data_IF_331900991948
#
_entry.id   IF_331900991948
#
_cell.length_a   1.000
_cell.length_b   1.000
_cell.length_c   1.000
_cell.angle_alpha   90.00
_cell.angle_beta   90.00
_cell.angle_gamma   90.00
#
_symmetry.space_group_name_H-M   'P 1'
#
loop_
_entity.id
_entity.type
_entity.pdbx_description
1 polymer ?
#
# COMPACT_ATOMS: atom_id res chain seq x y z
N UNK A 1 -30.12 -7.78 -28.48
CA UNK A 1 -28.18 -7.82 -28.17
C UNK A 1 -28.46 -6.33 -27.77
N UNK A 2 -27.62 -6.66 -26.63
CA UNK A 2 -27.71 -4.86 -26.22
C UNK A 2 -26.23 -4.10 -27.04
N UNK A 3 -26.26 -3.37 -27.42
CA UNK A 3 -25.35 -2.26 -28.62
C UNK A 3 -23.99 -2.81 -27.86
N UNK A 4 -23.21 -2.44 -28.49
CA UNK A 4 -21.47 -2.93 -27.48
C UNK A 4 -21.30 -1.66 -27.00
N UNK A 5 -20.57 -2.35 -26.04
CA UNK A 5 -20.12 -1.37 -24.93
C UNK A 5 -19.06 -0.74 -25.60
N UNK A 6 -19.04 1.18 -25.08
CA UNK A 6 -18.41 1.95 -25.31
C UNK A 6 -16.83 1.38 -24.90
N UNK A 7 -16.22 1.17 -25.72
CA UNK A 7 -14.27 0.82 -25.14
C UNK A 7 -13.84 2.16 -25.28
N UNK A 8 -13.96 2.85 -23.72
CA UNK A 8 -13.11 3.86 -23.32
C UNK A 8 -12.04 3.96 -23.98
N UNK A 9 -11.91 5.25 -25.02
CA UNK A 9 -10.53 5.27 -25.41
C UNK A 9 -9.33 5.54 -24.80
N UNK A 10 -8.42 4.46 -24.37
CA UNK A 10 -7.20 3.97 -23.47
C UNK A 10 -6.29 4.95 -23.42
N UNK A 11 -6.43 6.16 -22.42
CA UNK A 11 -6.06 7.07 -22.14
C UNK A 11 -4.67 7.08 -22.18
N UNK A 12 -3.87 7.54 -23.17
CA UNK A 12 -2.73 7.69 -23.30
C UNK A 12 -1.35 8.19 -22.91
N UNK A 13 -0.91 7.20 -22.02
CA UNK A 13 0.15 7.56 -21.32
C UNK A 13 1.45 8.03 -21.92
N UNK A 14 2.17 8.88 -21.53
CA UNK A 14 3.37 9.03 -22.07
C UNK A 14 4.63 9.00 -20.92
N UNK A 15 5.52 8.78 -21.66
CA UNK A 15 6.50 8.73 -20.32
C UNK A 15 6.64 9.45 -19.05
N UNK A 16 6.69 10.61 -19.30
CA UNK A 16 6.49 11.67 -18.15
C UNK A 16 5.52 11.54 -17.52
N UNK A 17 4.53 10.88 -17.85
CA UNK A 17 3.02 10.72 -17.21
C UNK A 17 3.77 9.59 -15.72
N UNK A 18 4.20 8.21 -16.60
CA UNK A 18 4.49 6.86 -16.47
C UNK A 18 5.80 7.54 -15.11
N UNK A 19 6.16 8.08 -15.04
CA UNK A 19 7.18 8.72 -13.85
C UNK A 19 6.53 9.30 -12.71
N UNK A 20 5.55 10.29 -13.28
CA UNK A 20 5.17 10.85 -11.98
C UNK A 20 3.89 10.23 -11.65
N UNK A 21 3.05 9.09 -11.94
CA UNK A 21 2.27 8.28 -11.50
C UNK A 21 3.43 6.56 -10.40
N UNK A 22 4.38 6.58 -10.56
CA UNK A 22 5.30 6.01 -9.75
C UNK A 22 6.07 6.96 -8.73
N UNK A 23 6.07 7.97 -8.88
CA UNK A 23 6.59 9.03 -7.79
C UNK A 23 5.59 9.57 -6.51
N UNK A 24 4.28 9.58 -7.36
CA UNK A 24 3.01 9.26 -6.18
C UNK A 24 2.90 8.41 -5.50
N UNK A 25 2.62 7.11 -6.10
CA UNK A 25 3.00 5.96 -5.84
C UNK A 25 4.08 5.54 -4.65
N UNK A 26 4.95 6.11 -4.63
CA UNK A 26 6.37 5.84 -3.84
C UNK A 26 6.22 6.75 -2.50
N UNK A 27 5.07 7.51 -2.46
CA UNK A 27 5.01 8.49 -1.40
C UNK A 27 3.94 8.18 -0.35
N UNK A 28 3.04 6.87 -0.60
CA UNK A 28 1.72 6.31 -0.43
C UNK A 28 2.37 5.20 0.54
N UNK A 29 2.09 4.27 1.02
CA UNK A 29 2.04 3.44 2.22
C UNK A 29 1.02 2.56 2.38
N UNK A 30 1.48 1.23 2.48
CA UNK A 30 0.30 -0.16 2.60
C UNK A 30 -0.72 -0.33 1.96
N UNK A 31 -1.92 0.01 2.70
CA UNK A 31 -3.51 -0.04 1.58
C UNK A 31 -3.51 1.00 0.81
N UNK A 32 -2.98 2.40 1.21
CA UNK A 32 -3.74 4.02 -0.02
C UNK A 32 -2.47 3.43 -1.05
N UNK A 33 -1.16 2.88 -1.02
CA UNK A 33 -0.21 3.08 -2.08
C UNK A 33 -1.22 1.76 -2.86
N UNK A 34 -1.36 0.38 -2.27
CA UNK A 34 -2.33 -0.48 -3.23
C UNK A 34 -3.43 -0.66 -3.98
N UNK A 35 -4.20 0.66 -3.23
CA UNK A 35 -5.85 1.66 -3.66
C UNK A 35 -5.39 1.80 -4.93
N UNK A 36 -4.23 2.89 -4.83
CA UNK A 36 -3.80 3.57 -5.74
C UNK A 36 -3.18 2.69 -7.11
N UNK A 37 -2.33 1.84 -7.10
CA UNK A 37 -2.32 1.27 -7.86
C UNK A 37 -3.20 0.41 -8.43
N UNK A 38 -4.12 -0.09 -8.10
CA UNK A 38 -5.20 -0.72 -8.82
C UNK A 38 -5.82 0.43 -9.50
N UNK A 39 -6.41 1.22 -9.14
CA UNK A 39 -7.01 2.44 -9.48
C UNK A 39 -6.43 3.19 -11.06
N UNK A 40 -5.18 2.73 -10.85
CA UNK A 40 -4.42 3.21 -11.97
C UNK A 40 -3.90 2.09 -13.27
N UNK A 41 -3.75 0.67 -12.80
CA UNK A 41 -3.88 -0.64 -13.05
C UNK A 41 -5.06 -0.84 -13.96
N UNK A 42 -6.59 -0.44 -13.06
CA UNK A 42 -8.12 -0.98 -14.21
C UNK A 42 -7.63 0.38 -15.05
N UNK A 43 -7.28 1.47 -15.06
CA UNK A 43 -7.34 2.94 -16.08
C UNK A 43 -6.37 2.83 -17.17
N UNK A 44 -5.07 2.39 -16.73
CA UNK A 44 -3.79 2.56 -18.00
C UNK A 44 -3.60 1.01 -18.70
N UNK A 45 -3.84 -0.11 -17.66
CA UNK A 45 -3.16 -1.81 -17.60
C UNK A 45 -4.75 -2.41 -17.83
N UNK A 46 -6.19 -1.94 -17.84
CA UNK A 46 -6.99 -3.14 -18.35
C UNK A 46 -7.27 -3.87 -16.87
N UNK A 47 -6.53 -3.94 -16.02
CA UNK A 47 -7.11 -4.71 -14.75
C UNK A 47 -6.16 -5.44 -15.08
N UNK A 48 -5.00 -5.46 -15.50
CA UNK A 48 -4.15 -6.49 -16.16
C UNK A 48 -3.20 -6.45 -15.03
N UNK A 49 -2.10 -7.21 -13.62
CA UNK A 49 -1.37 -6.89 -13.13
C UNK A 49 0.03 -7.38 -13.81
N UNK A 50 0.35 -8.02 -14.52
CA UNK A 50 1.35 -8.34 -15.72
C UNK A 50 1.46 -7.30 -16.36
N UNK A 51 0.55 -6.39 -16.95
CA UNK A 51 0.49 -5.13 -17.76
C UNK A 51 1.16 -3.97 -16.30
N UNK A 52 1.05 -3.80 -15.75
CA UNK A 52 1.52 -2.86 -14.24
C UNK A 52 2.95 -3.32 -13.82
N UNK A 53 2.97 -4.28 -13.48
CA UNK A 53 4.62 -4.87 -13.41
C UNK A 53 5.17 -4.60 -14.53
N UNK A 54 4.94 -4.45 -15.90
CA UNK A 54 5.75 -3.91 -17.18
C UNK A 54 5.97 -2.43 -17.32
N UNK A 55 4.63 -1.93 -17.35
CA UNK A 55 4.89 -1.10 -17.20
C UNK A 55 5.27 0.83 -15.93
N UNK A 56 4.96 -0.24 -14.98
CA UNK A 56 5.46 0.64 -13.87
C UNK A 56 6.23 0.14 -12.68
N UNK A 57 6.82 -1.18 -12.97
CA UNK A 57 7.62 -1.98 -11.99
C UNK A 57 7.14 -2.52 -10.44
N UNK A 58 5.73 -1.82 -10.45
CA UNK A 58 4.70 -2.79 -9.41
C UNK A 58 4.46 -4.18 -8.84
N UNK A 59 4.25 -4.53 -7.69
CA UNK A 59 4.38 -5.92 -7.78
C UNK A 59 3.17 -6.63 -8.17
N UNK A 60 2.82 -7.50 -8.50
CA UNK A 60 1.47 -8.19 -9.45
C UNK A 60 0.47 -8.76 -8.13
N UNK A 61 1.03 -9.61 -6.53
CA UNK A 61 0.48 -9.62 -6.07
C UNK A 61 -0.06 -8.29 -5.35
N UNK A 62 0.38 -7.59 -5.24
CA UNK A 62 0.15 -6.12 -4.70
C UNK A 62 -1.08 -5.54 -4.95
N UNK A 63 -0.87 -5.44 -6.81
CA UNK A 63 -1.68 -5.31 -7.64
C UNK A 63 -2.98 -6.00 -7.83
N UNK A 64 -3.19 -6.91 -7.36
CA UNK A 64 -3.98 -8.29 -7.66
C UNK A 64 -4.75 -8.37 -6.55
N UNK A 65 -4.02 -8.06 -5.40
CA UNK A 65 -4.77 -7.84 -4.29
C UNK A 65 -5.83 -6.39 -4.37
N UNK A 66 -5.10 -5.31 -4.57
CA UNK A 66 -5.87 -4.10 -4.60
C UNK A 66 -6.90 -4.47 -5.79
N UNK A 67 -6.84 -4.80 -6.97
CA UNK A 67 -8.02 -4.75 -7.51
C UNK A 67 -9.16 -5.90 -6.68
N UNK A 68 -9.04 -6.79 -6.38
CA UNK A 68 -9.71 -7.64 -5.48
C UNK A 68 -10.62 -6.83 -4.27
N UNK A 69 -9.91 -5.72 -3.57
CA UNK A 69 -10.13 -5.18 -2.36
C UNK A 69 -10.95 -3.83 -3.18
N UNK A 70 -10.79 -3.05 -4.29
CA UNK A 70 -11.30 -2.30 -4.87
C UNK A 70 -12.96 -2.95 -5.51
N UNK A 71 -13.14 -4.16 -6.32
CA UNK A 71 -14.42 -5.17 -6.85
C UNK A 71 -15.21 -5.76 -5.57
N UNK A 72 -14.43 -5.84 -4.24
CA UNK A 72 -15.08 -5.77 -2.93
C UNK A 72 -15.60 -5.53 -1.77
N UNK A 73 -15.08 -3.86 -2.33
CA UNK A 73 -15.12 -3.25 -1.37
C UNK A 73 -14.40 -2.83 0.32
N UNK A 74 -14.34 -4.05 0.30
CA UNK A 74 -13.35 -4.82 1.57
C UNK A 74 -11.99 -4.66 1.15
N UNK A 75 -11.11 -3.72 2.26
CA UNK A 75 -9.73 -3.82 2.74
C UNK A 75 -9.16 -5.09 3.11
N UNK A 76 -8.26 -5.86 2.79
CA UNK A 76 -7.30 -7.04 3.72
C UNK A 76 -6.37 -5.98 4.28
N UNK A 77 -6.60 -6.22 5.54
CA UNK A 77 -6.10 -5.94 6.68
C UNK A 77 -4.91 -7.04 6.70
N UNK A 78 -3.73 -6.55 6.42
CA UNK A 78 -2.49 -7.68 7.03
C UNK A 78 -2.25 -7.34 8.35
N UNK A 79 -2.35 -8.54 9.16
CA UNK A 79 -1.98 -8.83 10.45
C UNK A 79 -0.42 -7.82 11.13
N UNK A 80 0.37 -7.73 9.80
CA UNK A 80 1.11 -6.66 10.09
C UNK A 80 1.05 -5.50 10.37
N UNK A 81 0.08 -5.03 11.32
CA UNK A 81 -0.20 -3.92 12.06
C UNK A 81 -0.66 -4.34 13.50
N UNK A 82 -1.40 -5.33 13.99
CA UNK A 82 -1.72 -6.13 15.11
C UNK A 82 0.03 -6.70 15.46
N UNK A 83 1.05 -7.16 14.86
CA UNK A 83 1.91 -7.44 14.97
C UNK A 83 3.32 -7.01 14.92
N UNK A 84 3.15 -6.04 14.05
CA UNK A 84 4.52 -5.05 14.08
C UNK A 84 4.21 -3.58 14.94
N UNK A 85 5.53 -3.42 15.31
CA UNK A 85 5.51 -2.46 16.36
C UNK A 85 6.32 -3.52 17.31
N UNK A 86 7.66 -2.40 17.06
CA UNK A 86 9.00 -2.34 18.30
C UNK A 86 8.28 -2.38 19.62
N UNK A 87 8.18 -3.17 20.40
CA UNK A 87 7.84 -2.52 21.77
C UNK A 87 8.69 -2.18 22.41
N UNK A 88 8.35 -1.35 23.44
CA UNK A 88 9.35 0.30 23.82
C UNK A 88 10.48 -0.77 24.42
N UNK A 89 11.88 -0.29 24.43
CA UNK A 89 13.22 -0.93 25.04
C UNK A 89 12.17 -1.55 26.79
N UNK A 90 11.44 -0.58 27.82
CA UNK A 90 10.32 -0.52 28.32
C UNK A 90 9.80 -1.59 28.60
N UNK A 91 8.84 -1.69 27.88
CA UNK A 91 8.11 -2.66 27.69
C UNK A 91 8.76 -4.47 27.40
N UNK A 92 10.16 -4.34 26.82
CA UNK A 92 10.83 -5.55 26.83
C UNK A 92 11.62 -5.85 28.13
N UNK A 93 11.97 -4.97 28.93
CA UNK A 93 12.28 -5.37 30.14
C UNK A 93 11.54 -4.35 31.65
N UNK A 94 10.67 -4.65 31.72
CA UNK A 94 9.65 -3.50 32.52
C UNK A 94 10.54 -3.86 34.18
N UNK A 95 11.20 -4.64 35.10
CA UNK A 95 12.27 -4.83 35.71
C UNK A 95 13.42 -3.77 35.81
N UNK A 96 14.20 -3.76 34.73
CA UNK A 96 15.46 -2.61 34.59
C UNK A 96 14.45 -1.51 34.24
N UNK A 97 13.31 -1.27 33.48
CA UNK A 97 12.61 0.15 33.43
C UNK A 97 12.26 0.54 34.74
N UNK A 98 11.66 -0.44 35.48
CA UNK A 98 11.27 0.28 36.98
C UNK A 98 12.60 0.53 38.07
N UNK A 99 13.53 -0.13 37.37
CA UNK A 99 14.53 -0.05 38.36
C UNK A 99 15.00 1.32 38.35
N UNK A 100 15.48 1.52 36.81
CA UNK A 100 16.05 3.07 36.47
C UNK A 100 14.96 4.16 37.05
N UNK A 101 13.75 3.67 37.02
CA UNK A 101 12.74 4.86 37.33
C UNK A 101 13.01 5.75 39.13
N UNK A 102 12.83 4.37 39.64
CA UNK A 102 13.27 4.30 40.86
C UNK A 102 14.63 5.35 41.47
N UNK A 103 15.41 4.78 40.54
CA UNK A 103 17.28 5.30 40.50
C UNK A 103 17.38 7.29 39.83
N UNK A 104 16.31 7.31 38.87
CA UNK A 104 15.91 8.76 38.65
C UNK A 104 15.14 9.48 39.62
N UNK A 105 13.85 9.11 40.13
CA UNK A 105 12.80 9.57 41.41
C UNK A 105 14.10 10.00 42.64
N UNK A 106 14.71 9.03 42.80
CA UNK A 106 15.57 9.14 44.04
C UNK A 106 17.00 10.52 43.86
N UNK A 107 17.31 10.72 43.17
CA UNK A 107 17.98 12.15 42.66
C UNK A 107 16.87 13.39 42.08
N UNK A 108 15.78 13.48 42.20
CA UNK A 108 14.94 14.72 41.75
C UNK A 108 14.78 15.64 43.16
#
# INVERSE_FOLDING_TARGET
>A
MPPDSHAQPASTLTAGHVEDIKLAASKMKRVERRAFQAAMTEKYCSANPRRAEALFGWSRAAVELGLHEQRSGCVCMSAQALVSGRMTWEQKHPQAAAALWEIAEAHT
#
